data_IF_287248565449
#
_entry.id   IF_287248565449
#
_cell.length_a   1.000
_cell.length_b   1.000
_cell.length_c   1.000
_cell.angle_alpha   90.00
_cell.angle_beta   90.00
_cell.angle_gamma   90.00
#
_symmetry.space_group_name_H-M   'P 1'
#
loop_
_entity.id
_entity.type
_entity.pdbx_description
1 polymer ?
#
# COMPACT_ATOMS: atom_id res chain seq x y z
N UNK A 1 -4.82 14.86 6.33
CA UNK A 1 -5.17 14.16 7.69
C UNK A 1 -4.13 13.02 8.11
N UNK A 2 -3.32 12.46 8.39
CA UNK A 2 -3.24 11.54 8.75
C UNK A 2 -4.32 10.57 9.71
N UNK A 3 -4.92 9.64 9.04
CA UNK A 3 -5.52 8.72 9.85
C UNK A 3 -4.92 6.95 10.60
N UNK A 4 -5.08 6.95 12.08
CA UNK A 4 -4.36 5.94 12.65
C UNK A 4 -5.77 5.13 12.32
N UNK A 5 -5.83 4.14 11.14
CA UNK A 5 -6.40 2.52 11.33
C UNK A 5 -6.44 1.80 12.70
N UNK A 6 -7.33 2.71 13.35
CA UNK A 6 -7.45 1.96 15.21
C UNK A 6 -7.69 0.06 14.81
N UNK A 7 -6.76 -0.66 14.11
CA UNK A 7 -7.08 -2.25 13.90
C UNK A 7 -7.89 -2.85 15.05
N UNK A 8 -9.12 -3.68 14.65
CA UNK A 8 -9.78 -3.74 15.91
C UNK A 8 -8.64 -5.27 16.11
N UNK A 9 -7.99 -5.71 15.84
CA UNK A 9 -6.81 -6.52 16.04
C UNK A 9 -6.50 -5.93 16.98
N UNK A 10 -5.83 -4.67 17.61
CA UNK A 10 -5.34 -4.69 18.94
C UNK A 10 -6.15 -5.09 20.18
N UNK A 11 -7.56 -5.27 19.99
CA UNK A 11 -8.60 -5.43 20.63
C UNK A 11 -8.84 -7.20 20.95
N UNK A 12 -6.90 -7.84 21.63
CA UNK A 12 -7.16 -8.74 22.06
C UNK A 12 -6.20 -8.87 23.05
N UNK A 13 -6.14 -9.97 23.57
CA UNK A 13 -4.90 -11.01 24.73
C UNK A 13 -4.59 -9.59 25.19
N UNK A 14 -3.23 -9.23 24.47
CA UNK A 14 -2.49 -8.65 24.67
C UNK A 14 -2.60 -7.31 24.99
N UNK A 15 -3.82 -6.20 24.48
CA UNK A 15 -4.29 -5.30 25.24
C UNK A 15 -4.56 -6.05 26.47
N UNK A 16 -5.55 -6.97 26.62
CA UNK A 16 -6.03 -7.15 28.07
C UNK A 16 -5.57 -7.13 28.99
N UNK A 17 -3.89 -7.80 28.88
CA UNK A 17 -2.99 -7.75 29.70
C UNK A 17 -1.63 -6.48 30.09
N UNK A 18 -1.89 -5.56 29.36
CA UNK A 18 -1.30 -4.47 28.96
C UNK A 18 -2.42 -3.59 30.25
N UNK A 19 -4.01 -3.17 30.18
CA UNK A 19 -4.82 -2.29 30.42
C UNK A 19 -4.42 -3.24 31.97
N UNK A 20 -4.67 -4.35 32.20
CA UNK A 20 -4.92 -5.27 33.63
C UNK A 20 -3.32 -4.72 34.63
N UNK A 21 -2.17 -5.08 34.12
CA UNK A 21 -0.97 -4.64 34.67
C UNK A 21 -0.99 -3.32 34.91
N UNK A 22 -1.72 -2.47 33.83
CA UNK A 22 -1.43 -1.03 34.85
C UNK A 22 -2.62 -0.45 35.31
N UNK A 23 -3.28 -1.22 35.48
CA UNK A 23 -4.60 -1.03 36.85
C UNK A 23 -5.70 0.01 36.14
N UNK A 24 -5.28 0.01 34.81
CA UNK A 24 -6.31 1.28 33.90
C UNK A 24 -7.40 0.78 33.09
N UNK A 25 -8.21 1.42 32.55
CA UNK A 25 -9.10 1.53 31.34
C UNK A 25 -8.60 1.03 30.28
N UNK A 26 -9.67 0.19 29.73
CA UNK A 26 -9.31 -0.47 27.89
C UNK A 26 -8.96 0.94 27.50
N UNK A 27 -9.61 2.06 27.42
CA UNK A 27 -9.63 3.49 26.84
C UNK A 27 -8.59 3.73 26.60
N UNK A 28 -7.71 4.32 28.13
CA UNK A 28 -6.65 4.33 28.29
C UNK A 28 -5.70 3.82 27.83
N UNK A 29 -5.63 2.52 28.04
CA UNK A 29 -4.72 1.61 27.41
C UNK A 29 -4.45 2.17 25.94
N UNK A 30 -5.33 1.99 25.58
CA UNK A 30 -5.49 2.28 23.72
C UNK A 30 -4.72 3.89 23.51
N UNK A 31 -5.28 4.85 24.22
CA UNK A 31 -4.72 6.15 24.30
C UNK A 31 -2.85 5.70 24.50
N UNK A 32 -2.86 5.52 25.41
CA UNK A 32 -1.39 5.08 25.46
C UNK A 32 -0.55 4.51 24.36
N UNK A 33 -0.71 3.07 23.79
CA UNK A 33 -0.21 2.79 22.94
C UNK A 33 -0.66 3.50 21.49
N UNK A 34 -1.87 4.62 21.31
CA UNK A 34 -1.71 5.52 19.99
C UNK A 34 -0.75 6.51 20.59
N UNK A 35 -0.68 7.09 21.26
CA UNK A 35 0.33 7.74 21.77
C UNK A 35 2.18 7.39 21.30
N UNK A 36 2.31 6.03 22.03
CA UNK A 36 3.39 5.46 21.72
C UNK A 36 3.82 5.16 20.05
N UNK A 37 2.79 4.87 19.77
CA UNK A 37 2.44 4.78 17.99
C UNK A 37 3.16 5.66 17.27
N UNK A 38 2.61 7.41 17.69
CA UNK A 38 2.62 8.81 17.34
C UNK A 38 3.96 8.64 17.56
N UNK A 39 4.62 8.54 18.94
CA UNK A 39 6.11 8.86 18.87
C UNK A 39 6.99 7.86 17.89
N UNK A 40 6.54 7.18 18.00
CA UNK A 40 7.56 6.01 17.04
C UNK A 40 6.99 6.50 15.99
N UNK A 41 6.68 6.88 15.45
CA UNK A 41 6.41 7.34 13.27
C UNK A 41 7.79 8.78 13.29
N UNK A 42 7.94 9.61 14.56
CA UNK A 42 8.71 10.31 14.47
C UNK A 42 10.40 9.61 15.29
N UNK A 43 10.44 8.79 15.65
CA UNK A 43 11.62 8.47 16.68
C UNK A 43 12.06 7.16 16.01
N UNK A 44 11.43 6.13 15.93
CA UNK A 44 11.90 4.32 15.27
C UNK A 44 12.28 4.11 13.87
N UNK A 45 12.75 3.60 13.71
CA UNK A 45 13.23 3.39 11.93
C UNK A 45 12.24 2.52 11.36
N UNK A 46 12.37 2.04 10.42
CA UNK A 46 11.25 1.17 9.74
C UNK A 46 11.58 -0.25 10.49
N UNK A 47 12.24 -0.64 11.24
CA UNK A 47 12.36 -1.95 12.01
C UNK A 47 11.37 -1.86 13.62
N UNK A 48 11.16 -0.56 13.73
CA UNK A 48 10.57 -0.54 15.05
C UNK A 48 11.62 0.01 15.98
N UNK A 49 13.14 -0.07 15.46
CA UNK A 49 13.98 0.30 16.70
C UNK A 49 13.61 1.62 16.80
N UNK A 50 14.06 2.44 18.27
CA UNK A 50 14.35 3.46 18.27
C UNK A 50 15.36 3.38 18.93
N UNK A 51 16.50 4.11 18.37
CA UNK A 51 18.20 4.59 18.94
C UNK A 51 17.73 5.78 19.85
N UNK A 52 18.83 5.19 20.44
CA UNK A 52 19.71 6.76 21.90
C UNK A 52 18.68 6.71 22.54
N UNK A 53 17.54 6.07 22.51
CA UNK A 53 15.82 6.39 23.40
C UNK A 53 16.31 5.69 24.53
N UNK A 54 16.24 5.64 25.61
CA UNK A 54 15.84 4.36 26.97
C UNK A 54 13.98 4.93 27.17
N UNK A 55 13.90 3.73 27.85
CA UNK A 55 12.65 4.03 28.59
C UNK A 55 12.27 5.38 29.43
N UNK A 56 12.74 6.05 30.07
CA UNK A 56 12.89 7.34 30.83
C UNK A 56 12.37 8.15 29.76
N UNK A 57 13.32 8.40 28.39
CA UNK A 57 12.75 9.45 27.63
C UNK A 57 11.04 9.26 27.20
N UNK A 58 10.78 8.02 27.09
CA UNK A 58 9.35 7.65 26.16
C UNK A 58 8.33 7.64 27.48
N UNK A 59 9.13 7.52 28.98
CA UNK A 59 8.13 8.07 29.82
C UNK A 59 8.04 9.19 30.46
N UNK A 60 8.77 10.39 30.04
CA UNK A 60 8.79 11.66 29.86
C UNK A 60 8.27 12.11 28.88
N UNK A 61 7.92 11.30 27.79
CA UNK A 61 6.54 11.74 27.01
C UNK A 61 5.60 11.51 27.07
N UNK A 62 5.39 10.43 27.29
CA UNK A 62 3.66 9.91 27.53
C UNK A 62 3.30 11.01 29.00
N UNK A 63 4.22 11.07 29.73
CA UNK A 63 3.51 12.00 30.98
C UNK A 63 3.26 13.74 30.38
N UNK A 64 3.89 13.93 29.27
CA UNK A 64 3.49 15.23 28.62
C UNK A 64 2.06 14.89 28.01
N UNK A 65 1.77 13.96 27.26
CA UNK A 65 0.81 13.56 26.46
C UNK A 65 -0.27 13.16 27.97
N UNK A 66 -0.41 12.94 28.97
CA UNK A 66 -1.54 13.03 29.74
C UNK A 66 -1.29 13.82 30.96
N UNK A 67 -1.77 14.97 30.60
CA UNK A 67 -2.16 16.19 31.48
C UNK A 67 -3.46 15.32 32.33
N UNK A 68 -3.09 15.59 33.66
CA UNK A 68 -4.15 15.57 34.87
C UNK A 68 -4.28 13.58 34.87
N UNK A 69 -3.48 12.73 34.01
CA UNK A 69 -3.50 11.67 34.20
C UNK A 69 -3.01 10.80 35.37
N UNK A 70 -3.37 10.09 36.70
CA UNK A 70 -2.95 9.66 37.56
C UNK A 70 -2.39 8.56 37.04
N UNK A 71 -1.88 8.33 36.67
CA UNK A 71 -0.99 6.78 36.05
C UNK A 71 0.28 7.54 36.39
N UNK A 72 1.19 6.29 36.67
CA UNK A 72 2.71 6.29 36.81
C UNK A 72 3.10 5.68 35.72
N UNK A 73 3.89 7.06 35.13
CA UNK A 73 4.18 6.23 33.85
C UNK A 73 5.32 5.52 33.46
N UNK A 74 6.06 5.66 35.00
CA UNK A 74 7.09 4.77 35.27
C UNK A 74 6.83 3.40 34.97
N UNK A 75 5.44 2.68 35.42
CA UNK A 75 4.80 1.95 35.87
C UNK A 75 4.18 1.54 34.32
N UNK A 76 3.58 2.68 33.46
CA UNK A 76 2.86 2.53 32.46
C UNK A 76 3.78 1.82 31.36
N UNK A 77 5.48 2.49 31.25
CA UNK A 77 6.49 1.96 30.26
C UNK A 77 6.90 0.49 30.79
N UNK A 78 6.99 0.27 32.22
CA UNK A 78 7.20 -0.97 32.40
C UNK A 78 6.41 -2.28 32.00
N UNK A 79 4.97 -1.89 32.34
CA UNK A 79 3.66 -2.13 31.71
C UNK A 79 3.93 -3.01 30.15
N UNK A 80 4.97 -1.38 29.17
CA UNK A 80 4.37 -2.12 28.04
C UNK A 80 5.80 -3.02 27.48
N UNK A 81 6.78 -3.01 28.42
CA UNK A 81 8.00 -3.68 28.56
C UNK A 81 7.31 -5.65 28.55
N UNK A 82 6.62 -5.62 29.77
CA UNK A 82 6.43 -6.88 30.50
C UNK A 82 5.48 -7.80 29.65
N UNK A 83 4.42 -7.14 29.46
CA UNK A 83 3.27 -7.39 28.52
C UNK A 83 3.73 -7.36 26.58
N UNK A 84 4.87 -7.19 26.20
CA UNK A 84 5.56 -7.31 25.23
C UNK A 84 4.60 -6.07 24.07
N UNK A 85 4.77 -4.79 23.93
CA UNK A 85 4.58 -3.91 23.39
C UNK A 85 5.44 -3.31 23.07
N UNK A 86 6.83 -3.65 23.69
CA UNK A 86 8.58 -2.99 23.79
C UNK A 86 9.30 -3.97 24.15
N UNK A 87 10.15 -4.08 23.52
CA UNK A 87 11.28 -4.80 23.83
C UNK A 87 12.82 -3.81 24.13
N UNK A 88 13.47 -4.44 25.29
CA UNK A 88 14.51 -3.48 25.52
C UNK A 88 15.66 -3.95 24.31
N UNK A 89 16.49 -3.25 23.94
CA UNK A 89 17.91 -3.12 23.24
C UNK A 89 19.37 -2.42 23.87
N UNK A 90 19.90 -3.02 23.65
CA UNK A 90 21.40 -1.89 23.85
C UNK A 90 21.38 -0.93 23.76
N UNK A 91 20.97 -0.13 22.70
CA UNK A 91 21.09 0.61 21.91
C UNK A 91 19.61 1.56 21.75
N UNK A 92 18.39 1.08 22.61
CA UNK A 92 17.38 1.95 22.59
C UNK A 92 16.24 0.51 22.74
N UNK A 93 15.36 0.40 22.04
CA UNK A 93 14.31 -0.17 22.35
C UNK A 93 13.30 -0.23 20.73
N UNK A 94 12.96 -1.67 20.65
CA UNK A 94 11.99 -2.06 19.85
C UNK A 94 10.47 -1.79 19.88
N UNK A 95 9.32 -0.85 19.26
CA UNK A 95 8.11 -1.48 19.26
C UNK A 95 7.41 -2.90 18.48
N UNK A 96 7.19 -3.50 19.23
CA UNK A 96 6.39 -4.42 18.29
C UNK A 96 5.10 -4.79 17.56
N UNK A 97 5.61 -5.47 16.59
CA UNK A 97 4.41 -5.41 15.73
C UNK A 97 4.78 -4.22 14.48
N UNK A 98 5.77 -3.72 14.88
CA UNK A 98 5.91 -2.34 14.39
C UNK A 98 5.49 -2.54 12.79
N UNK A 99 6.03 -3.55 12.04
CA UNK A 99 6.11 -3.69 10.49
C UNK A 99 4.18 -3.33 9.91
N UNK A 100 3.70 -4.73 10.98
CA UNK A 100 2.41 -4.50 10.69
C UNK A 100 1.36 -3.11 11.03
N UNK A 101 2.07 -2.37 11.81
CA UNK A 101 1.29 -0.96 11.93
C UNK A 101 1.51 -0.05 11.30
N UNK A 102 2.65 -0.17 10.75
CA UNK A 102 3.23 1.08 9.85
C UNK A 102 3.25 0.91 8.08
N UNK A 103 2.34 -0.27 7.62
CA UNK A 103 2.34 -0.75 6.62
C UNK A 103 1.67 0.12 5.90
N UNK A 104 0.39 0.38 6.02
CA UNK A 104 -0.45 1.65 5.39
C UNK A 104 0.00 2.96 5.95
N UNK A 105 1.02 3.44 6.41
CA UNK A 105 1.27 4.77 6.62
C UNK A 105 2.85 5.14 5.73
N UNK A 106 3.14 4.07 5.34
CA UNK A 106 4.62 3.93 4.33
C UNK A 106 4.23 3.99 3.15
N UNK A 107 3.06 3.33 2.46
CA UNK A 107 2.30 3.00 1.70
C UNK A 107 1.34 4.41 1.56
N UNK A 108 1.07 5.27 2.45
CA UNK A 108 0.48 6.56 1.85
C UNK A 108 1.74 7.49 1.71
N UNK A 109 2.93 7.91 2.66
CA UNK A 109 3.81 8.89 2.39
C UNK A 109 4.46 8.57 1.63
N UNK A 110 4.72 6.87 0.77
CA UNK A 110 5.45 6.52 -0.97
C UNK A 110 4.17 7.45 -1.84
N UNK A 111 2.81 7.38 -1.62
CA UNK A 111 1.98 7.70 -2.54
C UNK A 111 2.11 9.52 -2.96
N UNK A 112 2.30 10.20 -1.14
CA UNK A 112 2.28 11.35 -1.18
C UNK A 112 3.66 12.07 -2.02
N UNK A 113 5.02 11.35 -1.99
CA UNK A 113 5.97 11.66 -2.03
C UNK A 113 5.89 11.32 -4.20
N UNK A 114 5.58 10.36 -4.24
CA UNK A 114 4.99 9.94 -6.00
C UNK A 114 4.02 10.82 -6.71
N UNK A 115 2.90 11.71 -6.14
CA UNK A 115 2.25 12.56 -6.32
C UNK A 115 2.89 13.95 -6.41
N UNK A 116 3.75 14.26 -5.51
CA UNK A 116 4.48 15.57 -5.28
C UNK A 116 5.34 15.43 -6.21
N UNK A 117 6.19 14.39 -6.61
CA UNK A 117 7.21 14.29 -7.86
C UNK A 117 6.68 14.54 -8.99
N UNK A 118 5.28 13.75 -9.55
CA UNK A 118 4.17 13.80 -10.37
C UNK A 118 3.79 15.64 -10.55
N UNK A 119 3.75 16.20 -9.52
CA UNK A 119 2.83 17.64 -9.73
C UNK A 119 4.59 18.42 -9.94
N UNK A 120 5.72 18.26 -9.27
CA UNK A 120 6.85 19.31 -9.48
C UNK A 120 7.21 18.67 -10.93
N UNK A 121 7.09 17.79 -11.95
CA UNK A 121 7.38 17.54 -12.84
C UNK A 121 6.16 18.09 -14.17
N UNK A 122 5.30 17.88 -13.80
CA UNK A 122 4.31 18.51 -14.54
C UNK A 122 4.42 20.06 -14.53
N UNK A 123 4.37 20.86 -13.46
CA UNK A 123 4.90 22.56 -13.15
C UNK A 123 6.29 22.85 -13.91
N UNK A 124 7.39 21.74 -13.76
CA UNK A 124 8.52 21.88 -14.40
C UNK A 124 8.38 22.47 -16.46
N UNK A 125 7.54 21.02 -16.87
CA UNK A 125 6.86 20.84 -18.34
C UNK A 125 6.40 22.13 -18.88
N UNK A 126 5.27 22.42 -17.41
CA UNK A 126 4.32 23.84 -18.21
C UNK A 126 5.12 24.80 -18.25
N UNK A 127 6.04 25.62 -17.13
CA UNK A 127 7.15 26.37 -17.13
C UNK A 127 8.06 26.29 -18.48
N UNK A 128 8.68 25.10 -18.63
CA UNK A 128 9.34 25.05 -19.78
C UNK A 128 8.66 24.94 -21.19
N UNK A 129 7.31 24.54 -21.20
CA UNK A 129 6.42 25.09 -22.29
C UNK A 129 5.73 26.45 -22.18
N UNK A 130 5.84 27.17 -21.72
CA UNK A 130 5.18 28.58 -21.44
C UNK A 130 6.46 29.61 -20.96
N UNK A 131 7.64 29.69 -21.23
CA UNK A 131 8.96 29.89 -21.93
C UNK A 131 8.39 30.24 -23.30
N UNK A 132 8.76 31.45 -24.12
CA UNK A 132 8.29 32.32 -25.59
C UNK A 132 9.81 31.53 -25.56
N UNK A 133 9.24 30.82 -26.76
CA UNK A 133 10.57 30.40 -27.80
C UNK A 133 11.03 31.98 -27.82
N UNK A 134 12.93 32.10 -28.18
CA UNK A 134 13.09 33.05 -28.98
C UNK A 134 12.99 32.97 -30.22
N UNK A 135 12.28 34.36 -30.56
CA UNK A 135 12.13 34.62 -32.16
C UNK A 135 13.06 34.42 -32.86
N UNK A 136 14.03 33.43 -33.90
CA UNK A 136 15.24 33.11 -34.16
C UNK A 136 14.44 33.24 -35.84
N UNK A 137 14.39 33.77 -36.98
CA UNK A 137 14.20 33.86 -37.97
C UNK A 137 13.48 32.68 -38.77
N UNK A 138 13.05 32.19 -39.62
CA UNK A 138 12.59 30.55 -40.16
C UNK A 138 13.69 30.77 -41.22
N UNK A 139 14.38 29.84 -41.57
CA UNK A 139 15.08 29.21 -43.04
C UNK A 139 14.75 27.94 -43.17
N UNK A 140 14.23 27.87 -44.68
CA UNK A 140 13.46 26.65 -45.74
C UNK A 140 14.45 25.27 -45.35
N UNK A 141 13.81 23.82 -45.86
CA UNK A 141 14.03 22.81 -45.08
C UNK A 141 15.06 22.42 -46.32
N UNK A 142 16.11 21.93 -45.56
CA UNK A 142 16.79 20.93 -46.44
C UNK A 142 15.96 19.12 -46.28
N UNK A 143 16.12 18.92 -47.61
CA UNK A 143 15.50 17.05 -47.27
C UNK A 143 16.73 16.45 -47.24
N UNK A 144 16.41 15.81 -46.13
CA UNK A 144 17.30 14.03 -45.92
C UNK A 144 16.47 13.52 -45.35
N UNK A 145 17.14 12.24 -46.43
CA UNK A 145 17.24 10.58 -46.42
C UNK A 145 16.94 9.98 -45.11
N UNK A 146 15.80 9.26 -45.10
CA UNK A 146 15.43 7.90 -44.06
C UNK A 146 16.16 6.75 -44.21
N UNK A 147 17.33 6.41 -43.61
CA UNK A 147 18.11 5.29 -43.36
C UNK A 147 17.30 4.53 -42.29
N UNK A 148 16.49 3.74 -42.27
CA UNK A 148 16.10 2.88 -40.89
C UNK A 148 17.05 2.02 -40.84
N UNK A 149 17.26 1.56 -39.74
CA UNK A 149 18.11 0.09 -39.28
C UNK A 149 16.75 -0.96 -39.20
N UNK A 150 16.25 -2.53 -38.88
CA UNK A 150 15.91 -3.31 -39.13
C UNK A 150 14.95 -3.14 -37.90
N UNK A 151 13.43 -3.47 -37.94
CA UNK A 151 12.56 -3.88 -37.47
C UNK A 151 12.68 -5.03 -36.88
N UNK A 152 12.54 -5.89 -35.72
CA UNK A 152 11.67 -6.82 -35.05
C UNK A 152 10.66 -7.05 -35.29
N UNK A 153 9.87 -8.32 -35.62
CA UNK A 153 8.58 -8.40 -36.19
C UNK A 153 7.78 -8.02 -34.58
N UNK A 154 6.68 -6.96 -35.12
CA UNK A 154 5.77 -6.59 -34.07
C UNK A 154 4.78 -7.70 -33.91
N UNK A 155 4.33 -8.38 -32.68
CA UNK A 155 3.60 -9.19 -32.18
C UNK A 155 2.13 -8.42 -32.76
N UNK A 156 1.12 -9.00 -33.67
CA UNK A 156 -0.37 -8.54 -34.08
C UNK A 156 -1.21 -8.15 -32.29
N UNK A 157 -1.47 -7.01 -32.62
CA UNK A 157 -2.33 -6.83 -31.24
C UNK A 157 -3.66 -7.29 -31.79
N UNK A 158 -4.15 -7.99 -30.66
CA UNK A 158 -5.84 -8.24 -30.81
C UNK A 158 -6.61 -7.08 -30.06
N UNK A 159 -7.68 -6.50 -30.33
CA UNK A 159 -8.43 -6.12 -29.78
C UNK A 159 -9.36 -6.48 -28.62
N UNK A 160 -8.85 -6.36 -27.28
CA UNK A 160 -10.04 -7.01 -26.37
C UNK A 160 -11.25 -6.26 -25.84
N UNK A 161 -11.10 -4.91 -25.85
CA UNK A 161 -12.48 -4.43 -25.72
C UNK A 161 -12.21 -3.32 -26.62
N UNK A 162 -13.72 -2.47 -26.33
CA UNK A 162 -13.50 -0.66 -27.64
C UNK A 162 -12.57 -0.29 -27.64
N UNK A 163 -11.98 -0.09 -26.92
CA UNK A 163 -10.56 0.93 -26.30
C UNK A 163 -9.11 0.36 -25.89
N UNK A 164 -9.50 -1.17 -25.63
CA UNK A 164 -8.11 -2.22 -25.03
C UNK A 164 -7.54 -2.83 -26.04
N UNK A 165 -6.29 -2.46 -26.44
CA UNK A 165 -5.33 -2.87 -27.39
C UNK A 165 -4.48 -3.93 -26.33
N UNK A 166 -4.15 -5.47 -26.62
CA UNK A 166 -2.81 -5.98 -25.80
C UNK A 166 -2.91 -7.16 -27.17
N UNK A 167 -1.50 -8.08 -27.20
CA UNK A 167 -1.34 -9.07 -28.02
C UNK A 167 -1.75 -10.39 -26.43
N UNK A 168 -1.67 -11.41 -27.60
CA UNK A 168 -1.95 -12.44 -26.73
C UNK A 168 -1.48 -13.30 -26.09
N UNK A 169 0.13 -13.26 -26.12
CA UNK A 169 0.88 -13.59 -25.09
C UNK A 169 0.89 -12.61 -23.27
N UNK A 170 0.25 -10.89 -23.76
CA UNK A 170 -0.07 -10.25 -23.14
C UNK A 170 -0.94 -10.70 -21.90
N UNK A 171 -1.89 -10.98 -22.48
CA UNK A 171 -3.56 -11.18 -22.22
C UNK A 171 -3.70 -13.32 -21.23
N UNK A 172 -2.66 -13.73 -22.09
CA UNK A 172 -2.31 -15.33 -21.45
C UNK A 172 -1.39 -15.18 -20.02
N UNK A 173 -0.45 -14.15 -19.65
CA UNK A 173 0.06 -13.75 -18.87
C UNK A 173 -1.18 -13.34 -17.97
N UNK A 174 -1.42 -12.41 -18.23
CA UNK A 174 -2.82 -11.78 -16.90
C UNK A 174 -3.98 -13.09 -16.58
N UNK A 175 -4.04 -14.01 -17.59
CA UNK A 175 -5.15 -15.02 -17.18
C UNK A 175 -3.86 -16.06 -16.60
N UNK A 176 -2.76 -16.17 -16.54
CA UNK A 176 -2.05 -17.20 -16.09
C UNK A 176 -1.70 -16.18 -14.21
N UNK A 177 -1.34 -15.16 -14.42
CA UNK A 177 -1.08 -15.17 -13.06
C UNK A 177 -2.68 -14.66 -12.39
N UNK A 178 -3.58 -14.03 -12.61
CA UNK A 178 -4.99 -13.98 -12.05
C UNK A 178 -5.91 -14.72 -12.31
N UNK A 179 -5.71 -15.62 -12.75
CA UNK A 179 -7.32 -15.82 -13.63
C UNK A 179 -7.88 -15.83 -15.04
N UNK A 180 -8.58 -16.22 -15.48
CA UNK A 180 -9.18 -15.62 -16.50
C UNK A 180 -10.22 -14.31 -16.09
N UNK A 181 -11.18 -14.90 -15.09
CA UNK A 181 -12.22 -14.17 -14.63
C UNK A 181 -11.73 -12.69 -14.13
N UNK A 182 -10.83 -12.70 -13.40
CA UNK A 182 -10.08 -11.45 -13.01
C UNK A 182 -9.29 -10.36 -14.24
N UNK A 183 -8.88 -11.74 -15.24
CA UNK A 183 -8.17 -10.88 -16.44
C UNK A 183 -9.82 -10.32 -17.09
N UNK A 184 -10.75 -10.79 -17.45
CA UNK A 184 -11.26 -10.25 -18.27
C UNK A 184 -12.36 -9.30 -17.24
N UNK A 185 -11.80 -8.86 -16.07
CA UNK A 185 -13.03 -7.81 -14.90
C UNK A 185 -11.80 -6.41 -14.98
N UNK A 186 -10.34 -6.81 -15.55
CA UNK A 186 -9.32 -5.46 -15.75
C UNK A 186 -9.84 -4.92 -16.91
N UNK A 187 -9.95 -6.10 -17.89
CA UNK A 187 -10.48 -4.90 -19.30
C UNK A 187 -11.61 -4.26 -19.39
N UNK A 188 -12.26 -4.82 -18.83
CA UNK A 188 -13.39 -3.64 -18.96
C UNK A 188 -13.51 -2.65 -18.00
N UNK A 189 -12.73 -2.73 -16.58
CA UNK A 189 -12.81 -1.38 -15.86
C UNK A 189 -11.67 -0.92 -16.42
N UNK A 190 -10.48 -0.98 -17.39
CA UNK A 190 -9.45 -0.38 -17.98
C UNK A 190 -10.34 0.45 -19.64
N UNK A 191 -11.45 -0.39 -19.94
CA UNK A 191 -11.69 -0.30 -21.05
C UNK A 191 -13.12 1.00 -20.88
N UNK A 192 -13.89 1.19 -19.82
CA UNK A 192 -15.04 1.89 -18.96
C UNK A 192 -14.04 3.13 -18.64
N UNK A 193 -12.61 3.38 -18.31
CA UNK A 193 -12.03 4.44 -17.79
C UNK A 193 -11.59 4.98 -19.07
N UNK A 194 -11.05 4.26 -20.03
CA UNK A 194 -11.23 4.86 -21.52
C UNK A 194 -12.11 5.72 -21.90
N UNK A 195 -13.20 5.33 -22.08
CA UNK A 195 -14.33 5.27 -22.54
C UNK A 195 -14.82 6.72 -21.92
N UNK A 196 -14.94 6.86 -20.64
CA UNK A 196 -15.25 7.64 -19.99
C UNK A 196 -14.18 9.27 -19.81
N UNK A 197 -13.27 8.66 -20.21
CA UNK A 197 -12.01 9.77 -20.10
C UNK A 197 -11.42 10.27 -20.85
N UNK A 198 -11.49 10.03 -22.23
CA UNK A 198 -10.98 9.55 -23.59
C UNK A 198 -9.66 9.78 -23.56
N UNK A 199 -9.32 8.56 -22.50
CA UNK A 199 -7.56 8.20 -22.68
C UNK A 199 -7.18 7.39 -22.93
N UNK A 200 -5.85 7.33 -23.54
CA UNK A 200 -5.35 6.03 -24.29
C UNK A 200 -3.73 5.89 -23.82
N UNK A 201 -3.42 4.64 -23.51
CA UNK A 201 -2.38 4.47 -23.37
C UNK A 201 -1.09 3.86 -24.32
N UNK A 202 -0.05 3.93 -24.56
CA UNK A 202 1.26 3.15 -24.81
C UNK A 202 0.85 2.12 -25.00
N UNK A 203 0.88 1.22 -23.75
CA UNK A 203 0.69 0.03 -23.29
C UNK A 203 -0.42 0.12 -22.31
N UNK A 204 -1.57 -0.72 -22.96
CA UNK A 204 -2.67 -1.22 -21.92
C UNK A 204 -2.44 -2.46 -21.34
N UNK A 205 -1.40 -3.60 -20.99
CA UNK A 205 -0.80 -4.03 -20.75
C UNK A 205 -0.55 -3.90 -19.49
N UNK A 206 0.45 -2.78 -19.80
CA UNK A 206 1.53 -1.88 -18.51
C UNK A 206 0.19 -0.95 -17.31
N UNK A 207 -0.45 -0.28 -18.09
CA UNK A 207 -1.90 0.15 -17.73
C UNK A 207 -2.41 -0.86 -16.94
N UNK A 208 -2.98 -1.97 -17.33
CA UNK A 208 -3.46 -2.81 -16.50
C UNK A 208 -2.73 -3.07 -15.18
N UNK A 209 -1.82 -3.53 -15.17
CA UNK A 209 -0.50 -3.99 -14.08
C UNK A 209 -0.29 -2.31 -13.05
N UNK A 210 -0.04 -1.45 -13.71
CA UNK A 210 0.09 -0.26 -13.01
C UNK A 210 -0.52 -0.28 -11.70
N UNK A 211 -1.78 -0.11 -12.39
CA UNK A 211 -3.04 0.00 -11.38
C UNK A 211 -4.64 -0.35 -11.47
N UNK A 212 -4.52 -0.95 -12.88
CA UNK A 212 -6.20 -1.47 -12.85
C UNK A 212 -6.37 -2.87 -11.56
N UNK A 213 -5.49 -3.66 -11.92
CA UNK A 213 -4.91 -4.58 -10.56
C UNK A 213 -6.08 -4.02 -9.61
N UNK A 214 -4.66 -3.39 -8.91
CA UNK A 214 -5.42 -3.10 -7.41
C UNK A 214 -6.55 -2.41 -7.24
N UNK A 215 -6.78 -1.45 -8.25
CA UNK A 215 -8.78 -0.89 -8.45
C UNK A 215 -9.80 -2.15 -8.77
N UNK A 216 -9.25 -3.36 -9.06
CA UNK A 216 -10.16 -4.13 -9.29
C UNK A 216 -10.13 -5.35 -8.23
N UNK A 217 -8.95 -5.46 -7.72
CA UNK A 217 -8.67 -5.87 -6.18
C UNK A 217 -9.94 -5.09 -5.44
N UNK A 218 -10.06 -3.66 -5.14
CA UNK A 218 -10.06 -3.01 -4.17
C UNK A 218 -12.40 -3.12 -4.25
N UNK A 219 -12.24 -3.12 -5.60
CA UNK A 219 -13.68 -3.50 -5.70
C UNK A 219 -14.39 -4.76 -6.18
N UNK A 220 -13.96 -5.82 -6.14
CA UNK A 220 -14.34 -7.03 -6.18
C UNK A 220 -13.03 -8.29 -5.89
N UNK A 221 -12.85 -8.00 -4.41
CA UNK A 221 -11.67 -8.94 -3.22
C UNK A 221 -12.27 -10.55 -3.62
N UNK A 222 -13.54 -10.84 -3.88
CA UNK A 222 -14.03 -12.61 -4.10
C UNK A 222 -13.30 -12.87 -5.31
N UNK A 223 -13.15 -12.13 -6.51
CA UNK A 223 -12.62 -12.51 -7.37
C UNK A 223 -11.19 -12.96 -7.70
N UNK A 224 -10.57 -12.69 -7.08
CA UNK A 224 -9.12 -12.78 -6.69
C UNK A 224 -9.26 -14.25 -6.25
N UNK A 225 -10.19 -14.29 -5.03
CA UNK A 225 -10.14 -15.82 -4.28
C UNK A 225 -10.84 -16.78 -4.94
N UNK A 226 -11.83 -16.40 -5.75
CA UNK A 226 -12.20 -17.52 -7.26
C UNK A 226 -11.04 -17.81 -7.77
N UNK A 227 -10.65 -17.62 -8.63
CA UNK A 227 -9.33 -17.36 -9.64
C UNK A 227 -8.22 -18.36 -9.12
N UNK A 228 -7.95 -17.98 -7.88
CA UNK A 228 -6.86 -18.83 -7.09
C UNK A 228 -7.42 -19.77 -6.59
N UNK A 229 -8.82 -20.32 -6.57
CA UNK A 229 -9.40 -21.55 -6.22
C UNK A 229 -9.36 -22.45 -7.13
N UNK A 230 -9.71 -21.89 -9.08
CA UNK A 230 -9.70 -22.45 -9.54
C UNK A 230 -8.33 -22.87 -10.50
N UNK A 231 -7.36 -22.15 -10.04
CA UNK A 231 -5.77 -22.49 -10.29
C UNK A 231 -4.94 -23.36 -9.37
N UNK A 232 -6.04 -24.09 -8.15
CA UNK A 232 -5.19 -25.01 -7.42
C UNK A 232 -6.09 -26.32 -7.78
N UNK A 233 -4.91 -27.32 -7.84
CA UNK A 233 -5.62 -29.13 -7.41
C UNK A 233 -6.10 -28.84 -6.57
N UNK A 234 -7.75 -29.43 -6.58
CA UNK A 234 -8.44 -29.79 -5.26
C UNK A 234 -7.91 -30.58 -4.43
N UNK A 235 -7.08 -30.10 -3.74
CA UNK A 235 -6.86 -30.61 -2.04
C UNK A 235 -8.41 -30.72 -2.03
N UNK A 236 -8.80 -31.94 -1.22
CA UNK A 236 -9.52 -32.64 -0.68
C UNK A 236 -9.85 -31.93 0.61
N UNK A 237 -11.70 -31.53 0.91
CA UNK A 237 -11.89 -30.48 2.00
C UNK A 237 -11.87 -31.18 3.22
N UNK A 238 -11.00 -31.24 4.17
CA UNK A 238 -10.64 -32.06 4.85
C UNK A 238 -12.01 -32.07 6.48
N UNK A 239 -13.01 -31.30 6.05
CA UNK A 239 -14.43 -31.25 6.59
C UNK A 239 -15.35 -31.86 6.14
N UNK A 240 -15.38 -32.53 4.82
CA UNK A 240 -16.62 -33.31 4.12
C UNK A 240 -17.13 -34.25 5.11
N UNK A 241 -16.55 -35.20 5.51
CA UNK A 241 -16.93 -35.89 6.37
C UNK A 241 -17.98 -35.53 7.66
N UNK A 242 -17.92 -34.14 7.99
CA UNK A 242 -18.73 -33.93 9.34
C UNK A 242 -20.18 -33.19 9.07
N UNK A 243 -20.39 -33.50 7.78
CA UNK A 243 -21.78 -32.66 7.43
C UNK A 243 -23.19 -33.52 6.97
N UNK A 244 -22.24 -35.30 7.14
CA UNK A 244 -23.45 -36.25 6.39
C UNK A 244 -24.44 -36.85 8.14
N UNK A 245 -23.70 -36.36 9.32
CA UNK A 245 -24.17 -37.04 10.28
C UNK A 245 -25.92 -36.84 11.02
N UNK A 246 -26.08 -35.33 10.54
CA UNK A 246 -27.61 -34.94 10.77
C UNK A 246 -28.68 -34.54 9.75
N UNK A 247 -29.04 -35.57 9.23
CA UNK A 247 -29.96 -36.02 8.50
C UNK A 247 -30.96 -36.83 8.34
#
# INVERSE_FOLDING_TARGET
MPWISVHQEVDGTKLRRLYRAIGCSKFEALGILNFLWFWGMKNADETGLVKDADLEVLSRYLYGCGEDCQLDMGKVVQALVDTGWIDVAADGFYIHDWDTWQEQWYKLQKNRRLDAERKRKARQMERETAKPAPKTPEPEPPVKSEVKPPAKPKPDKKSYAEFVKMSEANYDRLVKLYGKAFADACIVELDNYKGARGKTYKDDYRAILCWVVDRVKEKKPGLLQQSVSEAAPAKDNPFREWGEQNG
#
